data_IF_656916378526
#
_entry.id   IF_656916378526
#
_cell.length_a   1.000
_cell.length_b   1.000
_cell.length_c   1.000
_cell.angle_alpha   90.00
_cell.angle_beta   90.00
_cell.angle_gamma   90.00
#
_symmetry.space_group_name_H-M   'P 1'
#
loop_
_entity.id
_entity.type
_entity.pdbx_description
1 polymer ?
#
# COMPACT_ATOMS: atom_id res chain seq x y z
N UNK A 1 -11.43 -4.78 -17.94
CA UNK A 1 -10.13 -5.06 -16.57
C UNK A 1 -8.65 -5.57 -16.66
N UNK A 2 -9.43 -6.78 -17.09
CA UNK A 2 -8.34 -7.96 -17.27
C UNK A 2 -6.84 -6.97 -18.20
N UNK A 3 -7.44 -6.27 -19.27
CA UNK A 3 -6.67 -5.45 -19.91
C UNK A 3 -5.63 -4.31 -19.31
N UNK A 4 -6.12 -3.55 -18.20
CA UNK A 4 -5.57 -2.40 -17.03
C UNK A 4 -4.62 -3.61 -16.62
N UNK A 5 -4.77 -4.23 -15.84
CA UNK A 5 -3.78 -4.93 -15.11
C UNK A 5 -2.86 -5.27 -15.89
N UNK A 6 -2.74 -5.88 -16.81
CA UNK A 6 -1.53 -6.43 -17.57
C UNK A 6 -0.90 -5.47 -17.87
N UNK A 7 -1.42 -4.16 -18.75
CA UNK A 7 -0.92 -3.23 -18.58
C UNK A 7 0.01 -2.71 -18.16
N UNK A 8 -1.06 -2.63 -16.78
CA UNK A 8 -0.24 -1.89 -15.51
C UNK A 8 1.29 -3.04 -15.07
N UNK A 9 0.59 -4.76 -14.85
CA UNK A 9 2.06 -5.26 -14.69
C UNK A 9 3.46 -5.16 -15.84
N UNK A 10 2.68 -4.56 -17.24
CA UNK A 10 3.60 -4.43 -17.87
C UNK A 10 4.15 -3.05 -17.79
N UNK A 11 3.97 -2.34 -17.25
CA UNK A 11 4.48 -0.92 -16.96
C UNK A 11 5.24 -1.07 -15.74
N UNK A 12 4.95 -1.78 -14.93
CA UNK A 12 5.75 -2.15 -13.93
C UNK A 12 7.34 -2.37 -14.26
N UNK A 13 7.08 -3.62 -15.04
CA UNK A 13 7.84 -4.55 -15.47
C UNK A 13 9.19 -3.40 -16.23
N UNK A 14 8.42 -2.91 -17.18
CA UNK A 14 9.47 -1.47 -18.38
C UNK A 14 10.43 -0.82 -17.02
N UNK A 15 9.38 0.13 -15.80
CA UNK A 15 10.04 0.08 -14.89
C UNK A 15 10.98 -0.25 -14.05
N UNK A 16 11.22 -1.24 -13.65
CA UNK A 16 11.55 -2.21 -13.23
C UNK A 16 13.05 -2.57 -13.92
N UNK A 17 12.47 -2.89 -15.21
CA UNK A 17 13.70 -2.91 -15.89
C UNK A 17 14.93 -1.82 -16.39
N UNK A 18 13.96 -0.40 -16.36
CA UNK A 18 14.90 0.95 -16.85
C UNK A 18 16.09 0.69 -14.90
N UNK A 19 15.17 0.87 -14.25
CA UNK A 19 16.08 1.14 -12.88
C UNK A 19 17.25 -0.03 -12.67
N UNK A 20 17.06 -1.02 -13.35
CA UNK A 20 18.10 -2.35 -13.01
C UNK A 20 19.10 -1.94 -13.65
N UNK A 21 18.69 -1.84 -15.34
CA UNK A 21 19.71 -0.69 -16.02
C UNK A 21 20.43 0.21 -15.95
N UNK A 22 20.28 1.48 -15.27
CA UNK A 22 20.38 2.76 -14.60
C UNK A 22 21.75 1.57 -13.60
N UNK A 23 21.07 1.16 -12.70
CA UNK A 23 22.20 0.17 -12.00
C UNK A 23 23.24 -0.20 -12.00
N UNK A 24 23.39 -0.84 -13.45
CA UNK A 24 24.15 -1.49 -14.19
C UNK A 24 25.10 -0.47 -15.04
N UNK A 25 24.60 0.37 -15.21
CA UNK A 25 25.12 1.86 -15.83
C UNK A 25 26.21 2.13 -14.65
N UNK A 26 26.08 2.00 -13.32
CA UNK A 26 26.66 2.46 -12.27
C UNK A 26 26.26 4.07 -12.07
N UNK A 27 25.04 4.37 -12.23
CA UNK A 27 24.43 5.35 -11.85
C UNK A 27 24.25 5.49 -11.00
N UNK A 28 25.11 5.95 -9.53
CA UNK A 28 25.24 5.41 -8.20
C UNK A 28 24.70 7.26 -7.67
N UNK A 29 23.28 7.16 -7.09
CA UNK A 29 23.35 8.38 -5.97
C UNK A 29 23.43 7.97 -5.07
N UNK A 30 24.48 8.81 -3.77
CA UNK A 30 24.28 8.86 -2.40
C UNK A 30 23.24 8.17 -1.74
N UNK A 31 23.29 7.59 -0.50
CA UNK A 31 22.30 6.90 0.21
C UNK A 31 21.34 8.26 0.67
N UNK A 32 21.72 9.36 1.18
CA UNK A 32 20.79 10.58 1.26
C UNK A 32 20.11 10.91 0.51
N UNK A 33 20.53 11.66 -0.88
CA UNK A 33 19.80 11.93 -1.77
C UNK A 33 18.31 10.22 -2.22
N UNK A 34 19.08 9.47 -2.33
CA UNK A 34 17.82 8.35 -2.57
C UNK A 34 16.77 8.33 -1.19
N UNK A 35 17.11 8.58 -0.23
CA UNK A 35 15.95 8.62 1.15
C UNK A 35 15.05 9.67 0.29
N UNK A 36 16.25 10.45 0.64
CA UNK A 36 15.13 12.06 0.07
C UNK A 36 13.83 11.95 -1.01
N UNK A 37 14.66 11.21 -1.90
CA UNK A 37 13.72 11.11 -2.93
C UNK A 37 12.66 9.99 -3.28
N UNK A 38 13.07 9.18 -2.33
CA UNK A 38 11.81 8.00 -1.91
C UNK A 38 10.94 8.40 -0.95
N UNK A 39 11.32 8.79 -0.08
CA UNK A 39 10.31 10.17 1.12
C UNK A 39 9.70 11.07 0.16
N UNK A 40 10.30 11.83 -1.03
CA UNK A 40 9.17 12.52 -1.81
C UNK A 40 8.06 11.39 -2.52
N UNK A 41 8.60 10.42 -3.05
CA UNK A 41 7.69 9.25 -4.00
C UNK A 41 6.36 9.07 -3.31
N UNK A 42 7.01 8.72 -1.62
CA UNK A 42 6.15 7.78 -0.90
C UNK A 42 4.83 8.95 -0.56
N UNK A 43 5.34 10.48 -0.35
CA UNK A 43 4.51 11.40 0.19
C UNK A 43 3.86 11.78 -1.04
N UNK A 44 4.10 12.12 -2.47
CA UNK A 44 3.49 12.33 -3.44
C UNK A 44 2.24 11.45 -3.72
N UNK A 45 2.79 10.17 -4.35
CA UNK A 45 1.96 8.81 -4.72
C UNK A 45 1.73 8.19 -4.16
N UNK A 46 2.63 7.31 -3.35
CA UNK A 46 1.98 6.45 -2.05
C UNK A 46 1.11 6.86 -1.45
N UNK A 47 1.16 7.76 -0.25
CA UNK A 47 0.10 8.46 0.32
C UNK A 47 -1.26 8.63 -0.21
N UNK A 48 -0.97 8.94 -1.54
CA UNK A 48 -2.64 9.37 -2.51
C UNK A 48 -3.71 8.32 -2.52
N UNK A 49 -2.88 7.03 -2.12
CA UNK A 49 -4.15 6.36 -2.11
C UNK A 49 -4.75 6.25 -1.12
N UNK A 50 -4.68 6.60 -0.14
CA UNK A 50 -5.37 7.09 1.87
C UNK A 50 -6.24 7.78 1.62
N UNK A 51 -5.81 8.74 0.43
CA UNK A 51 -6.27 10.32 0.56
C UNK A 51 -7.91 10.43 0.13
N UNK A 52 -8.74 9.34 -0.03
CA UNK A 52 -10.31 9.01 -0.59
C UNK A 52 -10.52 8.67 0.83
N UNK A 53 -9.83 8.00 2.01
CA UNK A 53 -10.79 7.36 3.15
C UNK A 53 -11.47 8.67 3.72
N UNK A 54 -11.63 10.09 3.66
CA UNK A 54 -12.39 10.59 3.66
C UNK A 54 -13.99 10.69 3.21
N UNK A 55 -13.98 10.07 1.84
CA UNK A 55 -15.06 9.81 1.20
C UNK A 55 -15.35 7.99 1.63
N UNK A 56 -15.16 7.75 2.03
CA UNK A 56 -15.48 6.20 2.25
C UNK A 56 -15.85 6.60 3.57
N UNK A 57 -15.10 6.84 4.26
CA UNK A 57 -15.75 6.76 5.62
C UNK A 57 -16.72 8.23 6.05
N UNK A 58 -17.32 8.61 5.10
CA UNK A 58 -18.55 9.33 5.05
C UNK A 58 -19.33 8.71 4.51
N UNK A 59 -19.49 7.86 3.32
CA UNK A 59 -20.25 7.03 2.79
C UNK A 59 -20.46 5.59 4.37
N UNK A 60 -19.22 5.61 4.91
CA UNK A 60 -19.14 4.39 5.71
C UNK A 60 -20.67 4.92 7.10
N UNK A 61 -20.81 6.28 7.38
CA UNK A 61 -21.12 7.40 8.49
C UNK A 61 -22.57 7.31 8.14
N UNK A 62 -22.88 7.45 6.97
CA UNK A 62 -24.25 7.11 6.22
C UNK A 62 -24.92 5.82 6.25
N UNK A 63 -24.30 5.30 6.09
CA UNK A 63 -24.82 3.75 6.23
C UNK A 63 -24.88 3.72 7.77
N UNK A 64 -24.59 4.07 8.94
CA UNK A 64 -24.73 4.00 10.64
C UNK A 64 -25.64 4.95 10.81
N UNK A 65 -25.82 6.00 9.74
CA UNK A 65 -26.82 6.63 10.26
C UNK A 65 -26.53 7.97 10.98
N UNK A 66 -24.94 8.07 11.55
CA UNK A 66 -24.05 9.30 12.06
C UNK A 66 -24.30 10.47 11.28
N UNK A 67 -24.55 11.61 11.63
CA UNK A 67 -24.79 12.58 10.48
C UNK A 67 -23.49 13.36 10.28
N UNK A 68 -22.70 13.45 11.76
CA UNK A 68 -21.52 14.96 11.88
C UNK A 68 -20.09 13.43 11.28
N UNK A 69 -19.91 14.25 10.39
CA UNK A 69 -18.34 14.19 9.38
C UNK A 69 -17.29 13.69 10.20
N UNK A 70 -17.39 15.02 11.58
CA UNK A 70 -16.03 15.04 12.09
C UNK A 70 -15.99 13.86 12.81
N UNK A 71 -17.02 13.01 13.27
CA UNK A 71 -16.51 11.73 14.01
C UNK A 71 -15.36 10.75 13.24
N UNK A 72 -15.61 10.44 11.97
CA UNK A 72 -14.79 9.95 11.20
C UNK A 72 -13.05 10.21 11.49
N UNK A 73 -13.10 11.63 10.98
CA UNK A 73 -11.77 12.20 11.40
C UNK A 73 -11.11 11.70 12.82
N UNK A 74 -11.93 12.30 14.02
CA UNK A 74 -11.77 11.85 15.30
C UNK A 74 -11.50 10.64 15.64
N UNK A 75 -12.18 9.62 15.21
CA UNK A 75 -11.57 8.16 15.12
C UNK A 75 -10.74 8.10 14.18
N UNK A 76 -10.54 8.27 13.19
CA UNK A 76 -9.48 7.76 12.19
C UNK A 76 -7.93 8.88 12.69
N UNK A 77 -7.97 9.98 13.62
CA UNK A 77 -6.75 10.11 14.56
C UNK A 77 -6.29 9.53 15.24
N UNK A 78 -7.52 8.86 16.32
CA UNK A 78 -7.55 8.70 17.32
C UNK A 78 -6.78 6.94 17.29
N UNK A 79 -6.91 6.37 16.25
CA UNK A 79 -6.68 4.92 16.45
C UNK A 79 -5.04 4.99 15.50
N UNK A 80 -4.88 6.23 15.02
CA UNK A 80 -3.47 6.68 14.22
C UNK A 80 -2.53 7.07 15.27
N UNK A 81 -3.02 7.81 16.09
CA UNK A 81 -2.34 8.30 17.55
C UNK A 81 -1.89 7.14 18.41
N UNK A 82 -2.75 6.15 18.41
CA UNK A 82 -3.20 4.69 19.45
C UNK A 82 -1.96 3.80 18.85
N UNK A 83 -1.99 4.10 17.58
CA UNK A 83 -0.88 3.17 16.73
C UNK A 83 0.38 3.46 17.21
N UNK A 84 0.90 4.95 16.99
CA UNK A 84 2.55 5.50 17.36
C UNK A 84 2.60 5.72 18.94
N UNK A 85 1.40 5.60 19.81
CA UNK A 85 1.81 4.78 21.00
C UNK A 85 2.12 3.59 21.35
N UNK A 86 1.61 2.54 21.15
CA UNK A 86 1.92 1.20 20.80
C UNK A 86 3.64 1.08 20.20
N UNK A 87 3.69 1.52 19.09
CA UNK A 87 5.04 1.55 18.76
C UNK A 87 5.64 2.23 19.39
N UNK A 88 5.80 3.19 19.95
CA UNK A 88 6.71 3.69 21.63
C UNK A 88 6.63 2.77 22.57
N UNK A 89 5.82 2.35 22.56
CA UNK A 89 5.35 1.56 24.05
C UNK A 89 6.46 -0.55 23.63
N UNK A 90 5.54 -0.62 22.71
CA UNK A 90 5.94 -1.86 22.40
C UNK A 90 6.48 -1.77 20.77
N UNK A 91 7.38 -1.18 20.50
CA UNK A 91 8.32 -1.50 19.52
C UNK A 91 8.19 -2.92 18.19
N UNK A 92 8.35 -3.85 19.15
CA UNK A 92 8.76 -5.33 18.70
C UNK A 92 7.46 -5.76 18.25
N UNK A 93 6.16 -5.58 19.25
CA UNK A 93 5.03 -6.22 18.58
C UNK A 93 4.20 -5.61 17.58
N UNK A 94 4.69 -4.08 17.76
CA UNK A 94 3.57 -3.33 16.82
C UNK A 94 4.42 -3.38 15.32
N UNK A 95 5.76 -3.58 15.48
CA UNK A 95 6.28 -4.24 13.96
C UNK A 95 5.85 -5.45 13.38
N UNK A 96 5.93 -6.36 14.36
CA UNK A 96 5.70 -7.92 13.95
C UNK A 96 3.79 -7.40 13.19
N UNK A 97 3.38 -7.29 13.54
CA UNK A 97 1.77 -7.03 13.55
C UNK A 97 1.38 -5.73 12.58
N UNK A 98 2.45 -4.87 12.37
CA UNK A 98 2.54 -4.08 10.95
C UNK A 98 2.21 -5.01 9.78
N UNK A 99 3.92 -5.93 9.97
CA UNK A 99 4.52 -6.80 8.83
C UNK A 99 3.43 -7.31 8.69
N UNK A 100 2.65 -8.02 9.47
CA UNK A 100 1.55 -9.26 8.99
C UNK A 100 0.09 -8.42 8.57
N UNK A 101 -0.19 -7.44 9.24
CA UNK A 101 -1.18 -6.72 8.63
C UNK A 101 -1.40 -6.12 7.05
N UNK A 102 0.23 -5.90 6.99
CA UNK A 102 0.97 -4.91 5.81
C UNK A 102 0.54 -6.27 4.36
N UNK A 103 1.02 -7.10 5.08
CA UNK A 103 1.20 -8.35 4.23
C UNK A 103 -0.47 -8.79 3.60
N UNK A 104 -1.06 -9.09 4.70
CA UNK A 104 -2.29 -9.38 4.22
C UNK A 104 -3.42 -8.22 3.20
N UNK A 105 -3.07 -6.87 3.89
CA UNK A 105 -3.15 -5.61 2.79
C UNK A 105 -2.72 -6.06 1.41
N UNK A 106 -1.46 -5.69 1.16
CA UNK A 106 -0.80 -6.03 -0.16
C UNK A 106 -1.19 -6.69 -0.71
N UNK A 107 -1.43 -8.20 -0.33
CA UNK A 107 -1.68 -9.54 -1.17
C UNK A 107 -3.12 -9.04 -1.13
N UNK A 108 -3.85 -8.58 -0.79
CA UNK A 108 -5.59 -8.48 -1.11
C UNK A 108 -5.90 -7.53 -2.55
N UNK A 109 -5.30 -6.17 -1.31
CA UNK A 109 -5.20 -4.82 -2.55
C UNK A 109 -4.83 -6.01 -4.07
N UNK A 110 -3.52 -5.37 -4.33
CA UNK A 110 -2.90 -6.60 -5.70
C UNK A 110 -3.77 -7.54 -6.19
N UNK A 111 -4.56 -7.71 -5.27
CA UNK A 111 -5.35 -9.15 -6.27
C UNK A 111 -6.75 -8.58 -6.62
N UNK A 112 -6.73 -7.96 -6.10
CA UNK A 112 -8.54 -7.36 -6.26
C UNK A 112 -8.68 -7.25 -7.65
N UNK A 113 -7.79 -6.52 -9.02
CA UNK A 113 -7.85 -6.26 -10.14
C UNK A 113 -8.25 -7.79 -11.09
N UNK A 114 -7.81 -8.42 -10.70
CA UNK A 114 -8.09 -10.28 -10.96
C UNK A 114 -9.60 -10.27 -10.82
N UNK A 115 -10.93 -9.72 -9.82
CA UNK A 115 -12.04 -10.12 -9.27
C UNK A 115 -12.96 -9.09 -10.07
N UNK A 116 -12.35 -7.85 -10.41
CA UNK A 116 -13.83 -6.62 -10.98
C UNK A 116 -13.86 -7.22 -12.81
N UNK A 117 -13.10 -8.34 -13.07
CA UNK A 117 -13.73 -8.77 -14.19
C UNK A 117 -14.01 -9.23 -15.05
N UNK A 118 -15.46 -9.79 -14.04
CA UNK A 118 -16.58 -10.12 -14.22
C UNK A 118 -18.03 -9.50 -13.54
N UNK A 119 -17.81 -8.95 -12.54
CA UNK A 119 -18.42 -7.82 -11.71
C UNK A 119 -19.51 -6.89 -12.25
N UNK A 120 -19.63 -6.88 -13.38
CA UNK A 120 -20.87 -6.34 -13.90
C UNK A 120 -22.14 -6.28 -12.79
N UNK A 121 -22.23 -7.40 -12.35
CA UNK A 121 -23.56 -8.43 -11.57
C UNK A 121 -23.33 -8.49 -10.64
N UNK A 122 -21.65 -9.10 -9.83
CA UNK A 122 -21.77 -10.02 -8.49
C UNK A 122 -21.06 -9.03 -7.39
N UNK A 123 -21.99 -9.26 -6.31
CA UNK A 123 -21.55 -8.46 -4.84
C UNK A 123 -20.53 -8.72 -4.92
N UNK A 124 -19.05 -8.51 -4.15
CA UNK A 124 -17.88 -8.67 -3.28
C UNK A 124 -17.93 -9.29 -2.60
N UNK A 125 -19.77 -10.37 -2.36
CA UNK A 125 -19.98 -11.60 -1.25
C UNK A 125 -19.26 -13.46 -1.96
N UNK A 126 -18.27 -13.34 -2.68
CA UNK A 126 -17.17 -14.26 -2.95
C UNK A 126 -16.01 -14.46 -2.89
N UNK A 127 -15.41 -13.86 -1.82
CA UNK A 127 -14.54 -13.53 -0.88
C UNK A 127 -14.78 -15.02 0.07
N UNK A 128 -14.26 -16.59 -0.56
CA UNK A 128 -14.51 -17.16 0.21
C UNK A 128 -13.14 -17.15 1.30
N UNK A 129 -13.62 -17.92 3.05
CA UNK A 129 -12.17 -17.60 3.85
C UNK A 129 -10.67 -18.48 3.35
N UNK A 130 -10.89 -19.36 2.05
CA UNK A 130 -9.61 -19.94 2.10
C UNK A 130 -8.63 -18.76 0.91
N UNK A 131 -9.61 -17.80 0.56
CA UNK A 131 -8.32 -16.77 0.30
C UNK A 131 -7.63 -15.73 0.71
N UNK A 132 -7.87 -15.79 2.21
CA UNK A 132 -7.21 -14.78 3.07
C UNK A 132 -6.10 -15.36 3.40
N UNK A 133 -6.03 -16.56 3.79
CA UNK A 133 -4.58 -17.06 3.49
C UNK A 133 -3.53 -17.18 2.17
N UNK A 134 -4.56 -17.19 0.79
CA UNK A 134 -3.57 -16.92 -0.48
C UNK A 134 -3.46 -15.08 -0.49
N UNK A 135 -4.43 -14.57 0.28
CA UNK A 135 -3.85 -13.14 0.16
C UNK A 135 -2.69 -12.71 0.81
N UNK A 136 -2.62 -12.86 2.27
CA UNK A 136 -1.39 -13.02 3.26
C UNK A 136 0.11 -13.79 2.67
N UNK A 137 -0.32 -14.74 1.72
CA UNK A 137 0.87 -15.69 1.40
C UNK A 137 1.41 -14.73 0.07
N UNK A 138 0.33 -14.01 -0.80
CA UNK A 138 1.24 -13.20 -1.95
C UNK A 138 1.96 -11.96 -1.12
N UNK A 139 0.95 -11.80 -0.09
CA UNK A 139 1.69 -10.08 0.60
C UNK A 139 2.92 -10.20 1.05
N UNK A 140 2.96 -11.54 1.85
CA UNK A 140 3.85 -11.76 2.70
C UNK A 140 5.89 -11.69 1.73
N UNK A 141 5.54 -11.69 0.43
CA UNK A 141 6.97 -11.68 -0.54
C UNK A 141 7.57 -10.22 -0.42
N UNK A 142 6.24 -9.18 0.11
CA UNK A 142 7.14 -8.05 0.21
C UNK A 142 7.58 -7.89 0.87
N UNK A 143 7.35 -8.08 2.20
CA UNK A 143 8.01 -8.22 3.54
C UNK A 143 9.25 -8.55 3.77
N UNK A 144 9.15 -10.40 3.16
CA UNK A 144 9.90 -11.52 3.10
C UNK A 144 11.17 -11.14 2.67
N UNK A 145 11.02 -10.82 1.14
CA UNK A 145 12.14 -9.94 0.24
C UNK A 145 13.36 -9.42 0.55
N UNK A 146 13.13 -8.27 1.12
CA UNK A 146 13.88 -7.57 2.08
C UNK A 146 15.12 -8.56 2.83
N UNK A 147 14.20 -9.10 3.81
CA UNK A 147 15.24 -10.04 4.39
C UNK A 147 15.84 -11.15 4.27
N UNK A 148 15.35 -11.43 2.71
CA UNK A 148 15.89 -12.92 1.94
C UNK A 148 17.43 -11.95 1.17
N UNK A 149 17.23 -10.94 0.83
CA UNK A 149 18.73 -10.60 0.17
C UNK A 149 19.05 -9.28 0.55
N UNK A 150 18.86 -8.40 1.56
CA UNK A 150 19.33 -7.66 2.49
C UNK A 150 19.23 -7.84 3.60
N UNK A 151 19.51 -9.02 4.33
CA UNK A 151 19.48 -9.07 5.80
C UNK A 151 19.74 -8.17 6.88
N UNK A 152 21.22 -8.13 7.01
CA UNK A 152 21.31 -7.19 7.67
C UNK A 152 21.01 -5.88 7.64
N UNK A 153 20.79 -4.97 6.47
CA UNK A 153 20.00 -3.83 6.33
C UNK A 153 18.58 -3.54 7.02
N UNK A 154 18.09 -4.52 6.56
CA UNK A 154 16.84 -4.53 7.01
C UNK A 154 16.29 -4.98 8.55
N UNK A 155 17.46 -5.54 8.94
CA UNK A 155 17.66 -5.67 10.37
C UNK A 155 18.33 -4.51 11.27
N UNK A 156 19.02 -3.22 10.39
CA UNK A 156 19.55 -1.92 10.87
C UNK A 156 18.20 -1.28 10.85
N UNK A 157 17.65 -1.49 10.03
CA UNK A 157 16.17 -0.76 9.65
C UNK A 157 15.30 -1.09 10.86
N UNK A 158 15.17 -2.63 11.64
CA UNK A 158 14.28 -2.48 12.25
C UNK A 158 14.79 -2.17 13.48
N UNK A 159 16.08 -2.23 14.01
CA UNK A 159 16.59 -1.04 15.40
C UNK A 159 16.74 0.09 14.97
N UNK A 160 16.58 0.85 13.91
CA UNK A 160 16.06 2.20 13.62
C UNK A 160 14.88 2.83 14.13
N UNK A 161 14.11 1.48 14.26
CA UNK A 161 12.13 1.46 14.33
C UNK A 161 12.10 1.37 15.71
N UNK A 162 12.77 1.39 16.84
CA UNK A 162 13.42 1.01 18.36
C UNK A 162 13.19 -0.45 18.66
N UNK A 163 13.27 -1.20 17.63
CA UNK A 163 12.99 -2.53 17.91
C UNK A 163 14.62 -3.23 18.53
N UNK A 164 14.52 -3.41 20.02
CA UNK A 164 15.94 -3.53 20.36
C UNK A 164 16.15 -4.79 20.34
N UNK A 165 15.39 -6.34 20.32
CA UNK A 165 15.73 -7.15 20.28
C UNK A 165 15.72 -7.86 18.97
N UNK A 166 16.72 -7.74 17.93
CA UNK A 166 16.94 -8.20 16.62
C UNK A 166 17.92 -9.64 16.81
N UNK A 167 18.05 -10.24 17.83
CA UNK A 167 19.13 -11.72 18.26
C UNK A 167 17.99 -12.82 18.05
N UNK A 168 16.67 -12.65 17.98
CA UNK A 168 15.67 -13.75 17.75
C UNK A 168 15.93 -14.25 16.03
N UNK A 169 16.12 -13.18 15.05
CA UNK A 169 16.22 -13.14 13.95
C UNK A 169 17.17 -14.09 13.04
N UNK A 170 18.73 -13.81 14.25
CA UNK A 170 19.60 -14.56 13.96
C UNK A 170 20.25 -16.12 14.14
N UNK A 171 18.71 -16.46 14.90
CA UNK A 171 18.41 -18.18 14.96
C UNK A 171 18.17 -18.83 13.47
N UNK A 172 18.92 -19.96 13.62
CA UNK A 172 18.94 -20.94 12.04
C UNK A 172 17.28 -21.02 11.76
N UNK A 173 16.72 -21.57 12.74
CA UNK A 173 15.31 -21.57 13.33
C UNK A 173 14.78 -20.94 12.41
N UNK A 174 14.84 -19.72 13.11
CA UNK A 174 13.85 -18.44 12.57
C UNK A 174 14.32 -17.95 11.05
N UNK A 175 15.71 -18.26 10.51
CA UNK A 175 16.07 -18.25 9.07
C UNK A 175 15.42 -18.80 8.18
N UNK A 176 15.43 -20.42 8.86
CA UNK A 176 14.83 -21.28 7.89
C UNK A 176 13.57 -21.35 7.62
N UNK A 177 12.84 -20.57 9.08
CA UNK A 177 11.30 -20.57 8.74
C UNK A 177 10.59 -19.66 7.67
N UNK A 178 11.38 -18.37 7.99
CA UNK A 178 11.98 -17.10 6.44
C UNK A 178 11.93 -17.96 5.42
N UNK A 179 12.79 -18.34 4.99
CA UNK A 179 13.17 -18.83 3.95
C UNK A 179 12.36 -19.75 3.17
N UNK A 180 11.55 -20.76 3.96
CA UNK A 180 10.45 -21.92 3.93
C UNK A 180 9.34 -20.48 3.67
N UNK A 181 8.83 -19.95 4.26
CA UNK A 181 7.74 -18.92 4.20
C UNK A 181 7.83 -17.82 3.04
N UNK A 182 9.02 -17.51 2.80
CA UNK A 182 9.41 -16.95 1.47
C UNK A 182 9.16 -17.59 0.19
N UNK A 183 9.35 -18.95 0.21
CA UNK A 183 9.20 -20.08 -1.49
C UNK A 183 7.83 -20.05 -1.14
N UNK A 184 7.19 -19.98 -0.36
CA UNK A 184 5.47 -20.57 -0.11
C UNK A 184 4.87 -19.13 -0.56
N UNK A 185 5.28 -18.26 -0.20
CA UNK A 185 4.92 -16.78 -0.65
C UNK A 185 4.90 -16.62 -2.23
N UNK A 186 6.40 -17.53 -2.52
CA UNK A 186 6.68 -17.11 -4.17
C UNK A 186 5.77 -17.93 -5.18
N UNK A 187 5.75 -18.91 -4.50
CA UNK A 187 4.30 -20.03 -5.26
C UNK A 187 3.32 -19.51 -5.08
N UNK A 188 2.65 -19.03 -4.12
CA UNK A 188 1.23 -17.88 -3.73
C UNK A 188 1.22 -16.58 -4.96
N UNK A 189 2.30 -16.19 -5.69
CA UNK A 189 2.59 -15.08 -5.72
C UNK A 189 2.37 -15.60 -8.04
N UNK A 190 2.54 -16.86 -7.90
CA UNK A 190 2.21 -17.38 -9.30
C UNK A 190 1.75 -16.59 -10.39
N UNK A 191 0.61 -16.67 -9.86
CA UNK A 191 -0.76 -15.95 -10.74
C UNK A 191 -0.79 -14.14 -11.10
N UNK A 192 0.76 -13.80 -10.08
CA UNK A 192 0.98 -12.73 -10.78
C UNK A 192 2.32 -12.49 -11.21
N UNK A 193 2.86 -13.02 -11.54
CA UNK A 193 4.27 -14.06 -12.05
C UNK A 193 5.06 -12.66 -12.12
N UNK A 194 4.82 -12.18 -13.14
CA UNK A 194 5.59 -11.14 -13.62
C UNK A 194 6.15 -10.09 -12.89
N UNK A 195 4.53 -9.54 -11.68
CA UNK A 195 4.65 -8.82 -10.34
C UNK A 195 5.83 -9.12 -8.96
N UNK A 196 5.70 -10.10 -8.96
CA UNK A 196 6.40 -11.53 -8.18
C UNK A 196 7.88 -11.35 -8.35
N UNK A 197 8.31 -11.65 -9.82
CA UNK A 197 10.02 -11.32 -10.18
C UNK A 197 10.18 -9.99 -10.56
N UNK A 198 9.37 -9.02 -10.35
CA UNK A 198 10.00 -7.43 -10.46
C UNK A 198 10.03 -7.55 -8.54
N UNK A 199 9.29 -7.60 -8.04
CA UNK A 199 9.73 -7.40 -6.04
C UNK A 199 11.09 -7.74 -6.15
N UNK A 200 10.60 -9.37 -6.94
CA UNK A 200 12.19 -10.01 -6.31
C UNK A 200 13.31 -9.44 -6.68
N UNK A 201 13.70 -8.84 -8.12
CA UNK A 201 14.47 -8.17 -8.71
C UNK A 201 14.56 -7.23 -7.96
N UNK A 202 13.42 -6.05 -7.54
CA UNK A 202 14.28 -5.00 -6.75
C UNK A 202 14.84 -4.63 -5.71
N UNK A 203 14.04 -5.98 -5.24
CA UNK A 203 14.50 -6.22 -3.68
C UNK A 203 15.93 -6.91 -3.94
N UNK A 204 16.77 -7.76 -5.11
CA UNK A 204 18.08 -7.82 -5.40
C UNK A 204 19.14 -6.80 -5.60
N UNK A 205 18.88 -5.87 -6.21
CA UNK A 205 19.51 -4.48 -7.00
C UNK A 205 19.32 -3.70 -6.01
N UNK A 206 18.23 -3.36 -5.40
CA UNK A 206 18.26 -1.79 -4.45
C UNK A 206 18.20 -2.22 -2.90
N UNK A 207 18.53 -1.23 -2.82
CA UNK A 207 18.21 -0.86 -0.88
C UNK A 207 16.60 -1.17 -0.18
N UNK A 208 16.21 -2.03 0.74
CA UNK A 208 15.04 -2.44 1.11
C UNK A 208 14.09 -1.21 0.91
N UNK A 209 14.45 -0.07 1.04
CA UNK A 209 13.40 1.59 0.84
C UNK A 209 13.02 2.10 -0.52
N UNK A 210 14.48 1.89 -1.31
CA UNK A 210 14.07 2.04 -2.34
C UNK A 210 13.34 0.82 -3.01
N UNK A 211 13.38 -0.38 -3.01
CA UNK A 211 12.90 -1.63 -3.43
C UNK A 211 11.30 -1.20 -2.99
N UNK A 212 10.89 -1.13 -1.85
CA UNK A 212 9.72 -0.58 -1.30
C UNK A 212 8.97 0.05 -2.23
N UNK A 213 9.71 1.09 -2.00
CA UNK A 213 9.54 2.72 -2.38
C UNK A 213 8.94 2.39 -3.80
N UNK A 214 9.59 1.94 -4.76
CA UNK A 214 9.52 1.45 -6.31
C UNK A 214 8.42 0.76 -6.01
N UNK A 215 7.80 -0.64 -5.50
CA UNK A 215 6.41 -0.96 -5.13
C UNK A 215 5.59 -0.35 -4.80
N UNK A 216 5.55 0.27 -4.00
CA UNK A 216 4.53 0.93 -3.31
C UNK A 216 3.71 1.84 -3.63
N UNK A 217 4.68 2.95 -4.35
CA UNK A 217 3.83 3.90 -5.78
C UNK A 217 3.26 3.06 -6.60
N UNK A 218 4.40 2.80 -6.93
CA UNK A 218 4.01 2.27 -9.01
C UNK A 218 3.37 1.19 -9.10
N UNK A 219 3.50 0.58 -8.00
CA UNK A 219 2.62 -1.16 -8.25
C UNK A 219 1.58 -0.83 -7.39
N UNK A 220 1.50 -0.86 -6.20
CA UNK A 220 0.07 -0.62 -5.28
C UNK A 220 -0.58 0.43 -5.17
N UNK A 221 0.24 1.63 -5.02
CA UNK A 221 -0.86 2.91 -4.64
C UNK A 221 -1.23 3.23 -6.69
N UNK A 222 -0.82 3.00 -7.19
CA UNK A 222 -1.33 3.59 -8.63
C UNK A 222 -2.24 2.50 -9.12
N UNK A 223 -2.05 1.24 -8.82
CA UNK A 223 -3.35 0.13 -8.69
C UNK A 223 -4.46 0.61 -7.84
N UNK A 224 -4.51 0.78 -6.63
CA UNK A 224 -5.77 1.34 -5.55
C UNK A 224 -6.49 2.82 -6.25
N UNK A 225 -5.27 3.65 -6.75
CA UNK A 225 -6.00 5.06 -7.53
C UNK A 225 -6.75 4.80 -9.00
N UNK A 226 -6.13 3.81 -9.31
CA UNK A 226 -7.02 3.66 -10.65
C UNK A 226 -8.53 2.59 -10.40
N UNK A 227 -8.26 1.87 -9.43
CA UNK A 227 -9.40 1.68 -8.56
C UNK A 227 -10.77 2.19 -8.12
N UNK A 228 -10.05 3.41 -7.00
CA UNK A 228 -11.07 4.35 -6.66
C UNK A 228 -11.32 5.30 -7.86
N UNK A 229 -10.88 5.94 -8.85
CA UNK A 229 -11.12 6.44 -9.91
C UNK A 229 -12.39 5.27 -10.69
N UNK A 230 -12.47 4.19 -10.80
CA UNK A 230 -13.33 3.52 -11.14
C UNK A 230 -14.97 3.80 -10.35
N UNK A 231 -14.40 3.78 -9.31
CA UNK A 231 -15.69 4.16 -8.23
C UNK A 231 -16.02 4.90 -8.05
N UNK A 232 -15.31 6.32 -8.24
CA UNK A 232 -16.14 7.04 -8.34
C UNK A 232 -16.64 7.70 -9.69
N UNK A 233 -16.50 7.06 -10.24
CA UNK A 233 -17.01 7.43 -11.98
C UNK A 233 -18.69 6.68 -12.33
N UNK A 234 -18.31 5.72 -11.25
CA UNK A 234 -19.56 4.51 -11.28
C UNK A 234 -20.52 5.30 -10.43
N UNK A 235 -20.17 5.83 -9.31
CA UNK A 235 -21.31 6.66 -8.38
C UNK A 235 -21.75 7.99 -9.27
N UNK A 236 -21.12 8.58 -9.90
CA UNK A 236 -21.03 10.25 -10.71
C UNK A 236 -22.16 9.34 -11.80
N UNK A 237 -22.61 8.44 -12.70
CA UNK A 237 -22.62 8.05 -13.66
C UNK A 237 -24.35 7.02 -13.31
N UNK A 238 -24.44 6.31 -11.63
CA UNK A 238 -25.29 6.21 -10.81
C UNK A 238 -26.53 7.08 -11.06
N UNK A 239 -26.30 8.27 -11.00
CA UNK A 239 -27.58 9.42 -11.75
C UNK A 239 -27.76 9.47 -12.68
N UNK A 240 -27.28 9.40 -13.44
CA UNK A 240 -28.00 9.83 -15.05
C UNK A 240 -28.23 8.03 -15.52
N UNK A 241 -29.51 7.82 -15.51
CA UNK A 241 -30.05 6.56 -16.72
C UNK A 241 -29.31 5.75 -16.52
N UNK A 242 -29.86 4.41 -16.76
CA UNK A 242 -29.66 2.74 -16.94
C UNK A 242 -29.63 2.30 -17.74
N UNK A 243 -29.01 2.86 -19.31
CA UNK A 243 -28.84 2.67 -20.40
C UNK A 243 -27.43 2.14 -21.05
N UNK A 244 -26.47 2.89 -20.26
CA UNK A 244 -25.02 2.63 -20.56
C UNK A 244 -24.21 1.58 -19.81
N UNK A 245 -24.67 0.63 -19.55
CA UNK A 245 -23.81 -0.43 -18.74
C UNK A 245 -23.33 -1.45 -19.54
N UNK A 246 -23.11 -1.17 -21.26
CA UNK A 246 -22.42 -1.86 -21.76
C UNK A 246 -21.32 -1.82 -22.52
N UNK A 247 -20.69 -0.10 -22.74
CA UNK A 247 -19.68 0.35 -23.11
C UNK A 247 -18.55 1.13 -22.30
N UNK A 248 -18.67 0.61 -21.20
CA UNK A 248 -18.05 1.85 -19.94
C UNK A 248 -16.23 0.32 -20.13
N UNK A 249 -16.25 -1.15 -20.73
CA UNK A 249 -15.38 -1.82 -19.92
C UNK A 249 -14.43 -1.31 -21.15
N UNK A 250 -14.53 -1.23 -22.60
CA UNK A 250 -13.52 -0.61 -23.44
C UNK A 250 -12.73 0.26 -23.36
N UNK A 251 -13.37 1.15 -22.75
CA UNK A 251 -12.78 2.89 -22.39
C UNK A 251 -12.05 3.47 -21.05
N UNK A 252 -12.14 2.13 -20.13
CA UNK A 252 -11.46 3.00 -18.95
C UNK A 252 -10.11 3.28 -18.57
N UNK A 253 -9.05 2.51 -19.56
CA UNK A 253 -8.26 3.32 -19.66
C UNK A 253 -7.77 4.78 -20.20
N UNK A 254 -8.79 4.98 -20.87
CA UNK A 254 -8.75 6.65 -22.03
C UNK A 254 -9.23 7.12 -21.81
N UNK A 255 -10.17 6.87 -20.31
CA UNK A 255 -11.41 7.76 -19.82
C UNK A 255 -10.23 8.25 -18.20
N UNK A 256 -9.47 7.10 -17.98
CA UNK A 256 -8.76 7.58 -16.42
C UNK A 256 -7.74 8.52 -16.64
N UNK A 257 -7.00 8.53 -17.97
CA UNK A 257 -5.96 9.82 -18.28
C UNK A 257 -6.57 10.89 -18.77
N UNK A 258 -7.54 10.89 -19.55
CA UNK A 258 -8.11 12.07 -20.33
C UNK A 258 -9.72 12.25 -19.43
N UNK A 259 -10.18 11.67 -18.48
CA UNK A 259 -11.64 11.87 -18.28
C UNK A 259 -11.99 13.07 -16.93
N UNK A 260 -13.44 13.26 -16.46
CA UNK A 260 -13.81 13.86 -15.45
C UNK A 260 -13.13 13.56 -14.27
N UNK A 261 -13.26 12.01 -14.59
CA UNK A 261 -13.17 10.89 -13.27
C UNK A 261 -11.65 11.53 -12.72
N UNK A 262 -10.66 11.47 -13.68
CA UNK A 262 -9.25 12.06 -13.14
C UNK A 262 -9.26 12.88 -12.75
N UNK A 263 -9.80 13.85 -12.68
CA UNK A 263 -9.96 15.63 -12.50
C UNK A 263 -10.23 15.65 -11.35
N UNK A 264 -11.61 14.67 -11.08
CA UNK A 264 -12.37 15.08 -10.01
C UNK A 264 -11.69 14.14 -8.28
N UNK A 265 -10.70 12.96 -9.19
CA UNK A 265 -9.78 11.90 -8.22
C UNK A 265 -9.03 12.92 -7.42
N UNK A 266 -8.34 13.56 -8.90
CA UNK A 266 -7.18 14.71 -7.97
C UNK A 266 -7.24 15.69 -7.15
N UNK A 267 -8.34 16.75 -7.51
CA UNK A 267 -9.15 17.28 -6.53
C UNK A 267 -9.36 17.27 -5.57
N UNK A 268 -9.72 15.70 -5.18
CA UNK A 268 -10.15 15.24 -4.26
C UNK A 268 -9.11 14.35 -2.94
N UNK A 269 -7.95 14.11 -3.59
CA UNK A 269 -6.83 13.51 -3.43
C UNK A 269 -6.19 14.57 -2.90
N UNK A 270 -5.95 15.63 -3.42
CA UNK A 270 -4.67 16.88 -2.88
C UNK A 270 -4.49 17.29 -1.95
N UNK A 271 -5.96 17.88 -1.08
CA UNK A 271 -5.90 18.52 0.27
C UNK A 271 -5.31 17.68 1.15
N UNK A 272 -5.85 16.70 1.45
CA UNK A 272 -5.76 15.61 2.50
C UNK A 272 -3.88 15.16 2.02
N UNK A 273 -3.38 14.50 0.83
CA UNK A 273 -2.32 13.93 0.48
C UNK A 273 -0.81 15.37 0.89
N UNK A 274 -1.50 16.52 0.53
CA UNK A 274 -1.00 17.61 0.85
C UNK A 274 -0.54 18.16 2.82
N UNK A 275 -1.86 17.96 3.08
CA UNK A 275 -1.91 18.06 4.69
C UNK A 275 -0.89 16.87 5.64
N UNK A 276 -0.85 15.46 5.00
CA UNK A 276 -0.22 14.10 5.50
C UNK A 276 1.26 14.06 4.73
N UNK A 277 1.59 15.18 3.79
CA UNK A 277 3.23 15.32 3.09
C UNK A 277 3.78 16.61 4.38
N UNK A 278 2.74 17.42 4.64
CA UNK A 278 3.49 18.75 5.44
C UNK A 278 3.44 17.82 7.07
N UNK A 279 2.80 17.13 7.76
CA UNK A 279 2.70 16.44 8.92
C UNK A 279 4.22 15.53 8.99
N UNK A 280 4.40 14.76 7.66
CA UNK A 280 5.62 14.18 7.43
C UNK A 280 7.03 14.85 7.19
N UNK A 281 6.82 15.60 6.70
CA UNK A 281 8.09 16.40 6.42
C UNK A 281 8.90 17.48 7.87
N UNK A 282 7.39 17.16 8.54
CA UNK A 282 7.56 18.40 10.26
C UNK A 282 7.97 17.23 11.16
N UNK A 283 7.50 15.81 10.87
CA UNK A 283 8.23 14.91 11.37
C UNK A 283 9.29 14.89 11.45
N UNK A 284 9.98 14.48 9.86
CA UNK A 284 11.37 14.48 9.87
C UNK A 284 12.24 15.54 9.94
N UNK A 285 11.94 16.75 9.83
CA UNK A 285 12.08 18.17 10.46
C UNK A 285 12.90 18.01 12.43
N UNK A 286 11.62 17.69 12.72
CA UNK A 286 11.65 17.58 14.05
C UNK A 286 12.51 16.21 14.68
N UNK A 287 12.90 15.16 14.12
CA UNK A 287 13.50 14.04 14.47
C UNK A 287 14.77 14.22 14.28
N UNK A 288 15.21 15.31 13.36
CA UNK A 288 16.78 15.61 12.72
C UNK A 288 17.25 16.11 13.84
N UNK A 289 16.90 16.76 15.30
CA UNK A 289 17.40 17.20 16.24
C UNK A 289 18.21 16.33 17.09
N UNK A 290 17.63 14.87 17.09
CA UNK A 290 17.87 13.52 17.55
C UNK A 290 18.15 12.47 17.10
N UNK A 291 18.18 12.75 15.47
CA UNK A 291 18.84 11.55 14.57
C UNK A 291 19.41 11.89 13.62
N UNK A 292 20.19 11.38 12.79
CA UNK A 292 20.72 11.52 11.22
C UNK A 292 19.54 11.50 10.45
N UNK A 293 19.58 12.29 9.06
CA UNK A 293 18.51 12.44 8.54
C UNK A 293 17.83 11.17 7.82
N UNK A 294 18.74 10.10 7.50
CA UNK A 294 18.11 9.00 7.26
C UNK A 294 17.40 8.41 8.20
N UNK A 295 17.90 8.07 9.33
CA UNK A 295 17.13 7.61 10.43
C UNK A 295 15.76 8.53 10.88
N UNK A 296 15.94 9.49 10.28
CA UNK A 296 14.23 10.07 10.92
C UNK A 296 13.90 9.79 9.37
N UNK A 297 13.84 10.18 8.67
CA UNK A 297 13.26 9.47 7.30
C UNK A 297 12.73 8.09 7.36
N UNK A 298 13.67 7.15 7.92
CA UNK A 298 13.27 6.07 8.19
C UNK A 298 11.91 5.91 9.30
N UNK A 299 12.37 6.62 10.30
CA UNK A 299 11.33 6.31 11.49
C UNK A 299 10.09 7.06 10.65
N UNK A 300 9.70 8.09 10.15
CA UNK A 300 8.84 9.14 9.57
C UNK A 300 7.88 8.06 8.53
N UNK A 301 8.08 6.91 8.11
CA UNK A 301 7.79 6.29 6.69
C UNK A 301 6.99 5.77 7.43
N UNK A 302 8.04 4.78 8.13
CA UNK A 302 7.51 3.42 8.65
C UNK A 302 6.53 3.34 9.14
N UNK A 303 7.22 4.26 10.54
CA UNK A 303 5.95 4.42 12.06
C UNK A 303 4.67 5.13 10.93
N UNK A 304 5.02 6.39 10.25
CA UNK A 304 4.00 7.62 9.85
C UNK A 304 3.17 6.35 8.91
N UNK A 305 3.27 5.56 7.94
CA UNK A 305 2.48 4.41 7.30
C UNK A 305 1.78 3.39 7.73
N UNK A 306 2.78 2.79 9.60
CA UNK A 306 1.95 1.66 9.84
C UNK A 306 0.72 2.40 10.73
N UNK A 307 0.81 3.83 11.28
CA UNK A 307 -0.14 4.80 11.86
C UNK A 307 -1.69 5.11 11.15
N UNK A 308 -1.20 4.92 10.03
CA UNK A 308 -2.36 5.59 8.67
C UNK A 308 -3.00 4.01 8.37
N UNK A 309 -1.84 2.78 8.23
CA UNK A 309 -2.46 2.05 7.74
C UNK A 309 -3.83 1.07 8.19
N UNK A 310 -3.29 1.25 9.71
CA UNK A 310 -4.35 0.30 10.52
C UNK A 310 -5.90 1.23 10.45
N UNK A 311 -6.06 2.09 10.54
CA UNK A 311 -7.31 2.64 10.43
C UNK A 311 -7.83 3.17 8.78
N UNK A 312 -6.77 3.20 8.31
CA UNK A 312 -7.39 2.63 6.37
C UNK A 312 -7.80 1.19 6.30
N UNK A 313 -7.35 0.21 6.61
CA UNK A 313 -7.74 -0.88 6.53
C UNK A 313 -9.06 -1.65 7.28
N UNK A 314 -9.17 -0.62 8.83
CA UNK A 314 -10.26 -1.03 9.38
C UNK A 314 -11.21 -0.22 8.97
N UNK A 315 -11.40 0.86 8.25
CA UNK A 315 -12.52 1.58 7.11
C UNK A 315 -12.63 0.90 6.63
N UNK A 316 -12.17 -0.04 5.63
CA UNK A 316 -12.20 -1.31 4.49
C UNK A 316 -13.52 -2.21 5.07
N UNK A 317 -12.16 -3.06 6.15
CA UNK A 317 -12.96 -3.94 6.72
C UNK A 317 -14.26 -3.39 7.24
N UNK A 318 -14.90 -2.25 7.51
CA UNK A 318 -16.35 -2.27 8.22
C UNK A 318 -16.92 -1.35 7.10
N UNK A 319 -16.63 -1.46 6.19
CA UNK A 319 -17.49 -0.65 4.60
C UNK A 319 -17.88 -2.28 4.53
N UNK A 320 -17.02 -3.05 3.91
CA UNK A 320 -17.20 -4.38 3.48
C UNK A 320 -18.16 -4.90 4.80
N UNK A 321 -18.08 -5.18 5.62
CA UNK A 321 -18.83 -6.22 6.71
C UNK A 321 -20.01 -5.60 6.43
N UNK A 322 -20.48 -4.32 6.95
CA UNK A 322 -21.73 -3.37 6.47
C UNK A 322 -22.47 -3.82 5.09
N UNK A 323 -21.94 -4.02 4.04
CA UNK A 323 -21.84 -4.07 2.88
C UNK A 323 -22.60 -5.32 2.31
N UNK A 324 -21.72 -6.74 3.17
CA UNK A 324 -22.61 -8.09 3.01
C UNK A 324 -23.75 -8.21 3.71
N UNK A 325 -24.44 -6.93 5.21
CA UNK A 325 -25.41 -7.53 6.13
C UNK A 325 -26.68 -6.65 5.43
N UNK A 326 -26.44 -6.06 4.08
CA UNK A 326 -27.10 -5.35 3.31
C UNK A 326 -28.06 -6.01 1.98
N UNK A 327 -27.24 -6.95 1.47
CA UNK A 327 -27.39 -8.00 0.59
C UNK A 327 -27.90 -9.18 1.06
#
# INVERSE_FOLDING_TARGET
MEYTNKAHSLFFLFLTSILIGLNYLNIYLADTPINIFCLFLILTIGMSHGSLDNWKGNKLLKICKIKDSYIFYLIYILVALFVVALWLLLPSVTLMLFLIVASYHFGKEDSFGDKYTYAGIEPMSVIKKSDNLKFFLKGSIIVLAPLMFHFEETLSIFQTLLVEDINFFYSDHVRSFLAVLFLISFFAGLNLFIETVCIIALNYFFSPLAAFTVYFCFLHSIRHLVSLAQDLEYEMDKNKDYVRKYKITKKVFEVTINGRGAKTLFRKILPLTLITAIIFILGVFLLTNYYNINDAILKVVFIGLASLTFPHILLEYLIEKNEKQRN
#
